data_IF_824584689545
#
_entry.id   IF_824584689545
#
_cell.length_a   1.000
_cell.length_b   1.000
_cell.length_c   1.000
_cell.angle_alpha   90.00
_cell.angle_beta   90.00
_cell.angle_gamma   90.00
#
_symmetry.space_group_name_H-M   'P 1'
#
loop_
_entity.id
_entity.type
_entity.pdbx_description
1 polymer ?
#
# COMPACT_ATOMS: atom_id res chain seq x y z
N UNK A 1 10.67 -10.90 12.05
CA UNK A 1 10.69 -10.67 10.27
C UNK A 1 9.83 -9.14 10.86
N UNK A 2 10.46 -8.40 10.17
CA UNK A 2 9.82 -6.68 9.88
C UNK A 2 8.69 -6.59 9.18
N UNK A 3 7.76 -6.19 9.39
CA UNK A 3 6.73 -5.70 8.76
C UNK A 3 6.72 -4.83 7.85
N UNK A 4 6.89 -4.81 6.88
CA UNK A 4 6.91 -3.65 5.91
C UNK A 4 5.86 -2.57 6.10
N UNK A 5 5.97 -1.26 6.42
CA UNK A 5 4.99 -0.26 6.39
C UNK A 5 4.42 0.22 4.62
N UNK A 6 3.82 -0.10 4.55
CA UNK A 6 2.85 0.39 3.56
C UNK A 6 1.75 1.72 3.38
N UNK A 7 2.25 2.43 2.60
CA UNK A 7 1.76 3.85 2.48
C UNK A 7 1.19 4.28 1.36
N UNK A 8 -0.09 4.10 0.98
CA UNK A 8 -1.37 4.67 0.37
C UNK A 8 -1.40 6.41 0.26
N UNK A 9 -1.52 7.12 -0.51
CA UNK A 9 -1.92 8.45 -0.52
C UNK A 9 -2.82 9.19 -1.56
N UNK A 10 -4.36 9.66 -1.14
CA UNK A 10 -5.00 10.27 -2.14
C UNK A 10 -5.36 11.49 -2.12
N UNK A 11 -5.37 12.58 -2.89
CA UNK A 11 -5.58 13.68 -2.94
C UNK A 11 -6.70 14.00 -3.56
N UNK A 12 -8.18 14.50 -2.88
CA UNK A 12 -9.43 15.10 -3.62
C UNK A 12 -9.43 16.60 -3.07
N UNK A 13 -9.76 17.58 -3.62
CA UNK A 13 -9.54 18.87 -3.73
C UNK A 13 -8.84 19.22 -2.21
N UNK A 14 -9.67 19.74 -1.46
CA UNK A 14 -9.05 20.25 -0.35
C UNK A 14 -8.65 19.02 0.72
N UNK A 15 -9.40 17.88 0.82
CA UNK A 15 -9.43 16.53 1.52
C UNK A 15 -7.36 15.40 1.51
N UNK A 16 -7.41 14.76 2.27
CA UNK A 16 -5.88 14.25 2.23
C UNK A 16 -6.24 12.86 2.33
N UNK A 17 -6.96 11.98 2.02
CA UNK A 17 -6.62 10.66 2.69
C UNK A 17 -5.00 9.63 2.77
N UNK A 18 -5.00 9.45 3.55
CA UNK A 18 -3.49 8.48 3.81
C UNK A 18 -3.78 6.97 4.86
N UNK A 19 -3.52 6.17 4.39
CA UNK A 19 -3.79 4.80 4.64
C UNK A 19 -2.26 3.85 4.85
N UNK A 20 -1.67 4.05 6.03
CA UNK A 20 -0.58 3.24 7.11
C UNK A 20 -0.90 1.55 7.48
N UNK A 21 -0.42 0.90 6.58
CA UNK A 21 -0.64 -0.43 7.06
C UNK A 21 0.41 -1.51 6.71
N UNK A 22 0.14 -2.29 7.67
CA UNK A 22 1.73 -3.35 7.40
C UNK A 22 1.04 -4.22 6.61
N UNK A 23 1.65 -5.30 5.99
CA UNK A 23 0.84 -6.32 4.99
C UNK A 23 0.42 -7.48 5.75
N UNK A 24 0.67 -7.47 7.43
CA UNK A 24 -0.55 -8.54 7.97
C UNK A 24 -1.76 -7.54 8.40
N UNK A 25 -2.18 -6.54 8.02
CA UNK A 25 -3.07 -5.42 8.20
C UNK A 25 -3.98 -4.91 7.05
N UNK A 26 -3.68 -6.02 5.77
CA UNK A 26 -4.23 -5.58 4.38
C UNK A 26 -6.29 -5.96 4.65
N UNK A 27 -6.25 -6.78 5.47
CA UNK A 27 -7.84 -7.01 5.37
C UNK A 27 -8.33 -5.88 5.80
N UNK A 28 -7.98 -5.20 7.30
CA UNK A 28 -8.46 -4.04 8.09
C UNK A 28 -7.96 -2.61 7.09
N UNK A 29 -7.15 -2.79 6.27
CA UNK A 29 -6.75 -1.69 5.11
C UNK A 29 -8.02 -1.55 4.44
N UNK A 30 -8.76 -2.62 3.56
CA UNK A 30 -9.46 -2.84 2.67
C UNK A 30 -11.05 -2.78 3.61
N UNK A 31 -11.31 -3.12 4.76
CA UNK A 31 -12.60 -2.53 5.76
C UNK A 31 -12.36 -1.41 5.68
N UNK A 32 -11.41 -0.58 6.21
CA UNK A 32 -11.20 0.95 6.18
C UNK A 32 -11.52 1.51 4.86
N UNK A 33 -10.91 1.17 3.79
CA UNK A 33 -11.61 2.04 2.37
C UNK A 33 -12.84 1.96 2.16
N UNK A 34 -13.46 0.41 2.42
CA UNK A 34 -15.22 0.33 2.39
C UNK A 34 -15.83 1.24 3.21
N UNK A 35 -15.70 1.53 5.15
CA UNK A 35 -16.42 2.20 5.53
C UNK A 35 -16.05 3.90 5.25
N UNK A 36 -14.95 4.27 4.09
CA UNK A 36 -14.69 5.59 3.93
C UNK A 36 -15.56 5.92 2.74
N UNK A 37 -16.24 4.84 1.69
CA UNK A 37 -16.45 4.98 0.82
C UNK A 37 -17.84 5.11 1.34
N UNK A 38 -18.53 4.70 2.45
CA UNK A 38 -19.58 4.33 2.52
C UNK A 38 -20.13 5.44 3.74
N UNK A 39 -19.72 6.57 3.50
CA UNK A 39 -19.57 7.63 4.56
C UNK A 39 -19.80 8.75 3.59
N UNK A 40 -21.15 9.52 3.55
CA UNK A 40 -21.80 10.72 2.41
C UNK A 40 -20.82 11.86 2.76
N UNK A 41 -20.19 11.79 4.11
CA UNK A 41 -19.60 13.05 4.46
C UNK A 41 -17.90 13.47 4.10
N UNK A 42 -17.66 12.20 3.38
CA UNK A 42 -16.04 12.62 3.08
C UNK A 42 -16.37 12.62 1.21
N UNK A 43 -15.45 13.33 0.61
CA UNK A 43 -15.31 13.17 -0.90
C UNK A 43 -14.92 11.91 -1.38
N UNK A 44 -14.31 11.04 -0.24
CA UNK A 44 -13.91 9.21 -0.78
C UNK A 44 -15.13 8.61 -1.05
N UNK A 45 -15.63 8.31 -2.55
CA UNK A 45 -16.58 7.10 -2.98
C UNK A 45 -15.92 5.94 -3.47
N UNK A 46 -16.96 5.18 -3.35
CA UNK A 46 -16.67 3.51 -4.01
C UNK A 46 -15.49 3.59 -5.39
N UNK A 47 -15.18 4.63 -5.95
CA UNK A 47 -14.56 4.11 -7.22
C UNK A 47 -13.24 4.47 -6.60
N UNK A 48 -12.74 5.51 -5.38
CA UNK A 48 -11.71 5.55 -5.11
C UNK A 48 -11.29 4.16 -4.16
N UNK A 49 -12.32 3.65 -3.52
CA UNK A 49 -12.26 2.26 -2.66
C UNK A 49 -11.74 0.86 -3.45
N UNK A 50 -12.01 1.36 -4.74
CA UNK A 50 -11.49 -0.13 -5.52
C UNK A 50 -10.75 0.11 -6.02
N UNK A 51 -10.12 1.18 -6.77
CA UNK A 51 -8.73 1.90 -7.06
C UNK A 51 -7.77 1.41 -6.05
N UNK A 52 -7.95 2.14 -5.09
CA UNK A 52 -7.49 1.97 -4.08
C UNK A 52 -6.89 0.21 -2.83
N UNK A 53 -8.04 -0.13 -3.38
CA UNK A 53 -7.79 -2.08 -2.71
C UNK A 53 -7.20 -2.42 -3.94
N UNK A 54 -7.30 -2.45 -5.14
CA UNK A 54 -6.34 -3.20 -5.99
C UNK A 54 -4.81 -2.68 -5.66
N UNK A 55 -4.44 -1.77 -5.20
CA UNK A 55 -3.00 -1.19 -4.57
C UNK A 55 -2.79 -1.88 -3.66
N UNK A 56 -3.62 -1.94 -2.51
CA UNK A 56 -3.42 -2.90 -1.39
C UNK A 56 -3.28 -4.17 -2.00
N UNK A 57 -3.90 -4.82 -2.44
CA UNK A 57 -3.40 -6.29 -3.66
C UNK A 57 -2.64 -6.69 -3.92
N UNK A 58 -2.14 -5.57 -4.64
CA UNK A 58 -0.80 -5.75 -5.36
C UNK A 58 0.50 -5.81 -5.01
N UNK A 59 0.22 -4.72 -3.80
CA UNK A 59 2.10 -4.45 -2.81
C UNK A 59 2.21 -5.63 -2.34
N UNK A 60 1.16 -6.98 -1.74
CA UNK A 60 1.64 -7.97 -1.14
C UNK A 60 2.55 -8.92 -2.49
N UNK A 61 2.28 -8.73 -4.12
CA UNK A 61 2.90 -9.42 -4.53
C UNK A 61 4.52 -8.75 -4.43
N UNK A 62 5.00 -7.60 -4.48
CA UNK A 62 5.97 -7.09 -4.63
C UNK A 62 7.00 -7.03 -3.83
N UNK A 63 6.54 -6.92 -2.45
CA UNK A 63 7.16 -7.46 -1.39
C UNK A 63 8.07 -9.01 -0.89
N UNK A 64 7.35 -9.86 -1.88
CA UNK A 64 7.57 -11.12 -1.94
C UNK A 64 9.21 -11.26 -3.06
N UNK A 65 9.48 -10.24 -3.86
CA UNK A 65 10.80 -9.99 -4.06
C UNK A 65 11.32 -9.56 -4.03
N UNK A 66 11.91 -9.86 -2.50
CA UNK A 66 13.41 -9.21 -1.91
C UNK A 66 14.42 -9.89 -2.70
N UNK A 67 14.86 -9.38 -4.06
CA UNK A 67 15.80 -9.48 -4.55
C UNK A 67 16.67 -10.01 -3.22
N UNK A 68 17.49 -10.87 -3.45
CA UNK A 68 18.95 -10.56 -2.81
C UNK A 68 19.60 -9.65 -3.68
N UNK A 69 20.28 -8.71 -2.78
CA UNK A 69 21.35 -7.54 -3.64
C UNK A 69 22.35 -8.43 -3.49
N UNK A 70 21.96 -8.55 -5.03
CA UNK A 70 23.57 -8.99 -5.76
C UNK A 70 24.74 -8.30 -5.87
N UNK A 71 25.78 -8.01 -4.33
CA UNK A 71 26.68 -7.81 -4.49
C UNK A 71 27.31 -8.60 -5.27
N UNK A 72 27.23 -8.42 -6.71
CA UNK A 72 28.46 -8.12 -7.66
C UNK A 72 29.98 -8.06 -6.65
N UNK A 73 30.19 -8.51 -5.37
CA UNK A 73 31.56 -8.35 -5.34
C UNK A 73 32.13 -9.03 -6.64
N UNK A 74 32.22 -7.89 -7.85
CA UNK A 74 33.52 -8.25 -8.56
C UNK A 74 35.08 -8.25 -8.49
N UNK A 75 35.88 -9.57 -7.71
CA UNK A 75 36.74 -9.47 -7.21
C UNK A 75 37.61 -8.57 -8.45
N UNK A 76 38.35 -7.11 -7.95
CA UNK A 76 39.29 -6.96 -8.34
C UNK A 76 40.25 -7.14 -7.71
N UNK A 77 40.87 -8.36 -8.45
CA UNK A 77 41.93 -9.31 -8.63
C UNK A 77 43.18 -9.48 -9.47
N UNK A 78 44.14 -8.64 -9.37
CA UNK A 78 44.90 -9.01 -10.74
C UNK A 78 45.09 -8.60 -11.78
#
# INVERSE_FOLDING_TARGET
>A
MSDDINVLALVKGKERYVFLFEDSQRADALRTLGRFASNPELSFNWYDAAVLSQKIRNAAEANGESTPHRAKLSPWEE
#
